data_IF_615986268895
#
_entry.id   IF_615986268895
#
_cell.length_a   1.000
_cell.length_b   1.000
_cell.length_c   1.000
_cell.angle_alpha   90.00
_cell.angle_beta   90.00
_cell.angle_gamma   90.00
#
_symmetry.space_group_name_H-M   'P 1'
#
loop_
_entity.id
_entity.type
_entity.pdbx_description
1 polymer ?
#
# COMPACT_ATOMS: atom_id res chain seq x y z
N UNK A 1 -15.13 4.63 0.34
CA UNK A 1 -14.88 4.84 -1.01
C UNK A 1 -14.74 3.53 -1.27
N UNK A 2 -15.05 3.37 -2.69
CA UNK A 2 -14.25 1.93 -3.02
C UNK A 2 -13.27 2.28 -4.27
N UNK A 3 -11.79 1.27 -3.74
CA UNK A 3 -10.92 1.21 -4.68
C UNK A 3 -10.60 1.56 -6.17
N UNK A 4 -10.19 1.53 -6.80
CA UNK A 4 -9.96 1.32 -8.30
C UNK A 4 -9.39 0.61 -8.47
N UNK A 5 -8.44 -0.55 -7.89
CA UNK A 5 -8.04 -2.04 -8.00
C UNK A 5 -8.92 -2.72 -7.10
N UNK A 6 -9.58 -3.92 -7.71
CA UNK A 6 -10.20 -4.92 -6.79
C UNK A 6 -9.23 -5.73 -5.85
N UNK A 7 -9.51 -5.47 -4.16
CA UNK A 7 -8.68 -6.15 -3.26
C UNK A 7 -8.24 -7.62 -3.88
N UNK A 8 -9.28 -8.37 -4.52
CA UNK A 8 -8.34 -9.43 -4.89
C UNK A 8 -7.57 -9.74 -5.48
N UNK A 9 -7.34 -9.09 -6.47
CA UNK A 9 -6.13 -8.55 -7.72
C UNK A 9 -4.89 -8.03 -6.87
N UNK A 10 -5.37 -7.10 -6.02
CA UNK A 10 -4.33 -6.72 -5.27
C UNK A 10 -2.95 -7.52 -3.90
N UNK A 11 -4.18 -8.18 -3.49
CA UNK A 11 -3.86 -9.45 -2.29
C UNK A 11 -3.15 -10.97 -3.65
N UNK A 12 -3.19 -11.47 -4.38
CA UNK A 12 -2.82 -11.83 -5.51
C UNK A 12 -1.71 -11.32 -5.88
N UNK A 13 -1.40 -10.15 -6.35
CA UNK A 13 0.02 -9.45 -6.62
C UNK A 13 0.88 -9.61 -5.64
N UNK A 14 0.34 -9.49 -3.82
CA UNK A 14 1.08 -9.24 -2.71
C UNK A 14 1.65 -10.57 -2.62
N UNK A 15 1.13 -11.82 -2.74
CA UNK A 15 1.34 -13.13 -2.49
C UNK A 15 2.97 -13.67 -3.06
N UNK A 16 3.35 -12.74 -4.24
CA UNK A 16 4.38 -13.08 -5.15
C UNK A 16 5.80 -11.90 -4.78
N UNK A 17 6.70 -12.51 -4.37
CA UNK A 17 7.53 -10.95 -4.41
C UNK A 17 7.98 -10.89 -6.00
N UNK A 18 7.74 -11.56 -6.96
CA UNK A 18 8.15 -11.00 -7.75
C UNK A 18 7.08 -10.25 -8.77
N UNK A 19 5.70 -9.96 -8.41
CA UNK A 19 4.78 -9.02 -8.59
C UNK A 19 4.33 -7.89 -7.56
N UNK A 20 5.52 -7.88 -6.49
CA UNK A 20 5.17 -6.95 -5.52
C UNK A 20 6.43 -6.36 -4.99
N UNK A 21 6.42 -4.56 -5.50
CA UNK A 21 7.75 -3.88 -5.72
C UNK A 21 7.01 -2.46 -4.98
N UNK A 22 8.32 -2.27 -3.60
CA UNK A 22 7.89 -1.86 -3.11
C UNK A 22 9.43 -0.23 -3.08
N UNK A 23 8.76 1.16 -2.98
CA UNK A 23 9.74 2.12 -3.33
C UNK A 23 10.42 1.93 -2.41
N UNK A 24 11.98 2.85 -2.58
CA UNK A 24 13.11 2.98 -1.37
C UNK A 24 12.28 3.66 0.11
N UNK A 25 11.39 4.51 0.06
CA UNK A 25 11.11 5.37 1.60
C UNK A 25 9.89 4.16 1.84
N UNK A 26 9.27 3.48 1.57
CA UNK A 26 8.85 2.64 2.01
C UNK A 26 9.52 1.53 2.75
N UNK A 27 10.34 1.04 1.59
CA UNK A 27 11.20 -0.15 2.87
C UNK A 27 12.43 0.87 3.78
N UNK A 28 12.44 2.10 3.83
CA UNK A 28 13.03 2.76 4.96
C UNK A 28 12.29 3.02 5.84
N UNK A 29 10.69 3.31 5.90
CA UNK A 29 9.57 3.55 6.80
C UNK A 29 9.53 1.89 7.44
N UNK A 30 9.83 1.12 6.92
CA UNK A 30 9.56 -0.27 7.31
C UNK A 30 10.25 -0.55 8.06
N UNK A 31 11.70 -0.46 7.65
CA UNK A 31 12.84 -0.46 9.21
C UNK A 31 12.71 -0.17 9.91
N UNK A 32 12.61 1.38 9.94
CA UNK A 32 12.44 2.37 11.03
C UNK A 32 11.03 2.38 11.83
N UNK A 33 10.36 1.15 12.16
CA UNK A 33 9.03 0.33 12.22
C UNK A 33 9.42 -1.35 12.66
N UNK A 34 10.52 -1.58 12.76
CA UNK A 34 10.66 -2.58 12.86
C UNK A 34 10.06 -3.95 11.52
N UNK A 35 9.34 -3.34 10.86
CA UNK A 35 9.11 -4.03 9.83
C UNK A 35 9.82 -4.65 9.03
N UNK A 36 9.73 -5.87 7.78
CA UNK A 36 9.97 -5.97 6.76
C UNK A 36 9.15 -5.97 5.51
N UNK A 37 9.43 -6.71 4.42
CA UNK A 37 8.48 -6.37 3.37
C UNK A 37 7.46 -7.26 3.57
N UNK A 38 7.77 -8.66 4.47
CA UNK A 38 6.86 -9.70 4.28
C UNK A 38 6.25 -9.05 4.85
N UNK A 39 6.17 -8.50 6.21
CA UNK A 39 4.95 -7.90 7.18
C UNK A 39 4.01 -7.10 6.46
N UNK A 40 4.26 -6.72 5.33
CA UNK A 40 3.68 -5.32 4.67
C UNK A 40 2.87 -6.27 3.39
N UNK A 41 3.56 -6.86 2.81
CA UNK A 41 2.47 -8.08 1.92
C UNK A 41 1.73 -8.49 3.25
N UNK A 42 1.47 -9.22 4.33
CA UNK A 42 0.95 -9.56 5.04
C UNK A 42 -0.32 -8.82 5.17
N UNK A 43 -0.03 -7.54 5.86
CA UNK A 43 -1.28 -6.48 5.85
C UNK A 43 -2.08 -6.07 4.78
N UNK A 44 -1.65 -6.19 3.69
CA UNK A 44 -1.88 -5.77 1.97
C UNK A 44 -2.73 -7.14 2.34
N UNK A 45 -2.46 -8.63 2.32
CA UNK A 45 -3.32 -9.78 2.22
C UNK A 45 -4.44 -9.65 3.20
N UNK A 46 -4.41 -9.83 3.83
CA UNK A 46 -5.46 -10.33 5.52
C UNK A 46 -5.71 -8.86 6.26
N UNK A 47 -5.30 -8.39 6.50
CA UNK A 47 -5.60 -6.54 6.88
C UNK A 47 -6.60 -5.70 5.98
N UNK A 48 -6.00 -5.53 5.11
CA UNK A 48 -6.62 -4.28 4.04
C UNK A 48 -8.24 -4.63 3.67
N UNK A 49 -8.67 -3.92 3.60
CA UNK A 49 -10.03 -3.91 3.53
C UNK A 49 -10.53 -3.00 2.64
N UNK A 50 -11.95 -2.82 1.61
CA UNK A 50 -11.84 -1.96 0.90
C UNK A 50 -12.20 -0.20 1.58
N UNK A 51 -12.92 -0.26 2.84
CA UNK A 51 -13.20 0.53 3.55
C UNK A 51 -12.52 1.20 3.94
N UNK A 52 -10.83 1.06 4.48
CA UNK A 52 -9.63 2.08 4.62
C UNK A 52 -8.98 2.58 3.03
N UNK A 53 -10.03 2.40 2.26
CA UNK A 53 -9.47 2.82 0.95
C UNK A 53 -10.91 4.63 1.19
N UNK A 54 -10.19 5.72 1.09
CA UNK A 54 -10.57 7.04 1.18
C UNK A 54 -10.32 7.97 0.04
N UNK A 55 -9.43 7.64 -1.26
CA UNK A 55 -9.14 8.57 -2.07
C UNK A 55 -8.53 7.70 -3.28
N UNK A 56 -8.75 7.81 -4.43
CA UNK A 56 -8.01 6.97 -5.64
C UNK A 56 -7.87 8.45 -6.80
N UNK A 57 -6.33 8.44 -7.05
CA UNK A 57 -5.93 9.51 -8.12
C UNK A 57 -4.97 9.25 -9.23
N UNK A 58 -5.53 9.83 -10.21
CA UNK A 58 -4.16 9.64 -11.16
C UNK A 58 -2.63 9.59 -11.14
N UNK A 59 -1.69 8.69 -11.23
CA UNK A 59 -0.63 8.47 -10.79
C UNK A 59 0.00 9.81 -11.95
N UNK A 60 0.71 10.99 -11.17
CA UNK A 60 1.65 11.84 -12.24
C UNK A 60 3.41 12.12 -12.00
N UNK A 61 3.89 10.77 -11.53
CA UNK A 61 5.44 11.02 -11.33
C UNK A 61 5.64 9.76 -11.69
N UNK A 62 5.66 8.58 -11.18
CA UNK A 62 5.87 6.95 -11.72
C UNK A 62 4.87 6.67 -12.36
N UNK A 63 4.55 6.10 -13.34
CA UNK A 63 3.38 4.99 -14.04
C UNK A 63 2.06 6.12 -14.40
N UNK A 64 2.41 7.65 -15.06
CA UNK A 64 1.16 8.34 -15.27
C UNK A 64 0.22 7.70 -16.01
N UNK A 65 0.01 6.70 -16.81
CA UNK A 65 -1.39 6.04 -16.97
C UNK A 65 -1.82 5.10 -15.65
N UNK A 66 -1.66 5.32 -14.95
CA UNK A 66 -2.50 4.59 -13.88
C UNK A 66 -3.18 5.49 -12.90
N UNK A 67 -3.58 4.40 -12.21
CA UNK A 67 -4.29 5.39 -11.14
C UNK A 67 -3.44 5.09 -9.76
N UNK A 68 -3.93 6.00 -9.11
CA UNK A 68 -3.38 5.00 -6.99
C UNK A 68 -4.27 5.32 -6.36
N UNK A 69 -4.38 4.07 -5.46
CA UNK A 69 -5.50 3.61 -4.72
C UNK A 69 -4.43 4.20 -3.22
N UNK A 70 -5.18 4.89 -1.94
CA UNK A 70 -5.01 5.97 -0.94
C UNK A 70 -5.70 5.16 -0.01
N UNK A 71 -5.03 4.45 1.32
CA UNK A 71 -5.49 3.77 1.94
C UNK A 71 -5.04 4.32 3.64
N UNK A 72 -6.05 4.19 5.17
CA UNK A 72 -5.89 4.30 5.82
C UNK A 72 -5.92 3.39 6.61
N UNK A 73 -5.08 2.55 7.47
CA UNK A 73 -5.56 1.34 7.91
C UNK A 73 -4.73 1.30 9.25
N UNK A 74 -4.96 0.89 10.87
CA UNK A 74 -4.49 0.93 11.93
C UNK A 74 -3.50 -0.69 11.33
N UNK A 75 -2.38 -0.06 12.23
CA UNK A 75 -1.55 -1.24 11.83
C UNK A 75 -1.15 -1.12 13.92
N UNK A 76 -0.97 -2.44 14.11
CA UNK A 76 -0.50 -2.75 15.34
C UNK A 76 1.02 -2.67 15.42
N UNK A 77 1.86 -3.20 14.68
CA UNK A 77 3.08 -2.93 15.01
C UNK A 77 3.89 -1.77 15.11
N UNK A 78 3.10 -1.43 14.39
CA UNK A 78 3.48 0.89 14.32
C UNK A 78 2.84 1.20 15.68
N UNK A 79 1.65 0.77 15.94
CA UNK A 79 0.65 1.50 16.93
C UNK A 79 -0.14 2.44 16.73
N UNK A 80 -0.24 2.69 15.57
CA UNK A 80 -0.83 4.13 14.73
C UNK A 80 -1.07 3.68 13.62
N UNK A 81 -2.29 4.58 12.82
CA UNK A 81 -2.93 4.37 11.86
C UNK A 81 -1.69 5.16 10.76
N UNK A 82 -1.67 3.90 9.75
CA UNK A 82 -0.54 4.36 8.55
C UNK A 82 -0.99 4.33 7.24
N UNK A 83 -0.68 5.66 6.47
CA UNK A 83 -0.78 5.59 4.96
C UNK A 83 -0.26 5.24 4.62
N UNK A 84 -1.22 3.80 3.49
CA UNK A 84 -0.69 3.16 2.38
C UNK A 84 -1.26 3.79 0.99
N UNK A 85 -0.40 3.87 0.16
CA UNK A 85 -0.96 3.98 -1.53
C UNK A 85 0.41 3.29 -2.19
N UNK A 86 -0.68 2.69 -3.09
CA UNK A 86 -0.20 1.49 -4.38
C UNK A 86 -0.86 2.08 -5.77
N UNK A 87 -0.61 1.10 -6.94
CA UNK A 87 -0.89 1.35 -7.83
C UNK A 87 -0.49 -0.02 -8.38
N UNK A 88 -1.27 -0.46 -9.45
CA UNK A 88 -1.12 -1.05 -10.32
C UNK A 88 -0.34 -1.27 -11.62
N UNK A 89 0.33 -1.59 -12.06
CA UNK A 89 1.56 -1.18 -13.27
C UNK A 89 1.99 -2.63 -13.73
N UNK A 90 2.08 -2.84 -14.92
CA UNK A 90 2.78 -4.01 -16.11
C UNK A 90 2.29 -5.13 -14.82
N UNK A 91 1.14 -5.20 -14.37
CA UNK A 91 0.74 -6.80 -13.71
C UNK A 91 1.82 -6.91 -12.43
N UNK A 92 1.84 -5.78 -12.05
CA UNK A 92 2.34 -5.74 -10.74
C UNK A 92 2.49 -5.06 -9.71
N UNK A 93 1.62 -4.80 -8.28
CA UNK A 93 1.73 -4.03 -7.09
C UNK A 93 2.76 -3.43 -6.90
N UNK A 94 2.35 -1.77 -7.16
CA UNK A 94 3.88 -1.16 -7.19
C UNK A 94 3.28 -0.38 -5.68
N UNK A 95 3.94 -0.08 -4.09
CA UNK A 95 3.74 0.63 -3.54
C UNK A 95 4.39 1.50 -2.98
N UNK A 96 4.00 2.65 -3.09
CA UNK A 96 4.71 3.86 -3.36
C UNK A 96 5.22 4.74 -2.31
N UNK A 97 4.09 4.29 -1.02
CA UNK A 97 4.09 5.28 0.28
C UNK A 97 3.80 4.16 1.58
N UNK A 98 4.36 4.59 2.45
CA UNK A 98 4.19 3.74 3.57
C UNK A 98 4.33 4.60 4.34
N UNK A 99 3.86 5.56 5.58
CA UNK A 99 4.11 6.34 6.72
C UNK A 99 3.07 6.68 7.84
N UNK A 100 3.15 6.83 8.42
CA UNK A 100 1.95 8.08 9.38
C UNK A 100 1.07 8.35 8.85
N UNK A 101 -0.19 8.35 8.96
CA UNK A 101 -1.44 8.97 8.87
C UNK A 101 -1.47 10.71 9.18
N UNK A 102 -0.96 11.82 8.14
CA UNK A 102 -0.87 12.87 8.82
C UNK A 102 -2.56 13.10 9.62
N UNK A 103 -3.66 12.86 9.43
CA UNK A 103 -5.17 13.03 9.59
C UNK A 103 -5.27 12.58 11.26
N UNK A 104 -4.36 11.52 11.58
CA UNK A 104 -4.67 11.25 13.35
C UNK A 104 -3.28 10.98 13.80
N UNK A 105 -2.50 11.82 13.12
CA UNK A 105 -1.06 11.90 14.50
C UNK A 105 -1.84 13.57 15.17
#
# INVERSE_FOLDING_TARGET
MKPTHPLEVVRCLAEDEGTCEFFKPVLQMLRENKMDSDDLREIIMTELGEHHCFDTQPTRKYYPSTVSDYFSIWVDDCGTQMFLKYLIANNRLVVTSFKKDARYA
#
